data_IF_119419690291
#
_entry.id   IF_119419690291
#
_cell.length_a   1.000
_cell.length_b   1.000
_cell.length_c   1.000
_cell.angle_alpha   90.00
_cell.angle_beta   90.00
_cell.angle_gamma   90.00
#
_symmetry.space_group_name_H-M   'P 1'
#
loop_
_entity.id
_entity.type
_entity.pdbx_description
1 polymer ?
#
# COMPACT_ATOMS: atom_id res chain seq x y z
N UNK A 1 -21.01 -8.95 -18.95
CA UNK A 1 -20.06 -8.23 -17.86
C UNK A 1 -19.50 -8.73 -16.96
N UNK A 2 -18.62 -7.94 -16.83
CA UNK A 2 -17.33 -8.85 -16.07
C UNK A 2 -16.30 -7.96 -15.00
N UNK A 3 -15.69 -8.42 -14.42
CA UNK A 3 -14.75 -8.02 -13.27
C UNK A 3 -13.42 -8.29 -12.86
N UNK A 4 -12.31 -7.50 -13.06
CA UNK A 4 -11.04 -8.30 -12.99
C UNK A 4 -10.46 -6.88 -11.91
N UNK A 5 -9.48 -7.83 -11.19
CA UNK A 5 -8.80 -7.28 -10.22
C UNK A 5 -7.14 -6.80 -10.66
N UNK A 6 -6.88 -5.98 -10.56
CA UNK A 6 -5.45 -5.51 -10.54
C UNK A 6 -4.28 -7.12 -9.91
N UNK A 7 -3.32 -7.17 -9.98
CA UNK A 7 -2.33 -8.48 -9.61
C UNK A 7 -1.62 -7.98 -7.87
N UNK A 8 -1.88 -6.87 -7.80
CA UNK A 8 -1.71 -6.55 -6.13
C UNK A 8 -2.80 -5.81 -5.60
N UNK A 9 -3.91 -6.17 -5.63
CA UNK A 9 -5.26 -5.78 -5.07
C UNK A 9 -5.73 -4.63 -4.85
N UNK A 10 -5.26 -3.84 -5.47
CA UNK A 10 -5.30 -2.24 -5.14
C UNK A 10 -6.17 -1.44 -5.99
N UNK A 11 -6.48 -1.85 -6.97
CA UNK A 11 -7.18 -1.52 -8.23
C UNK A 11 -8.04 -2.71 -8.95
N UNK A 12 -9.76 -2.26 -9.26
CA UNK A 12 -10.30 -3.20 -9.93
C UNK A 12 -10.64 -2.63 -11.37
N UNK A 13 -11.27 -2.92 -12.39
CA UNK A 13 -11.91 -3.05 -13.88
C UNK A 13 -13.07 -3.13 -13.60
N UNK A 14 -14.55 -3.05 -14.47
CA UNK A 14 -15.35 -3.71 -14.59
C UNK A 14 -16.19 -3.04 -15.69
N UNK A 15 -16.71 -4.12 -16.29
CA UNK A 15 -17.30 -3.94 -17.71
C UNK A 15 -19.11 -4.01 -17.50
N UNK A 16 -19.67 -3.09 -17.87
CA UNK A 16 -20.88 -3.15 -18.09
C UNK A 16 -21.80 -3.55 -19.62
N UNK A 17 -22.82 -4.14 -19.16
CA UNK A 17 -23.95 -4.17 -20.48
C UNK A 17 -24.12 -3.42 -21.17
N UNK A 18 -23.83 -2.28 -21.42
CA UNK A 18 -24.06 -0.96 -21.80
C UNK A 18 -22.92 -0.20 -22.98
N UNK A 19 -21.61 -1.07 -22.07
CA UNK A 19 -20.44 -1.09 -23.16
C UNK A 19 -19.78 0.05 -22.41
N UNK A 20 -19.73 0.55 -21.11
CA UNK A 20 -19.32 1.60 -19.88
C UNK A 20 -18.82 0.46 -19.28
N UNK A 21 -17.41 0.90 -18.98
CA UNK A 21 -16.66 0.93 -17.71
C UNK A 21 -15.94 1.49 -16.55
N UNK A 22 -15.84 0.57 -15.52
CA UNK A 22 -15.63 1.35 -14.59
C UNK A 22 -14.06 0.88 -13.92
N UNK A 23 -13.73 2.29 -13.59
CA UNK A 23 -12.27 1.83 -12.79
C UNK A 23 -11.97 2.54 -11.66
N UNK A 24 -11.94 1.13 -10.35
CA UNK A 24 -12.08 1.67 -9.28
C UNK A 24 -10.49 1.19 -8.62
N UNK A 25 -10.19 2.32 -7.15
CA UNK A 25 -9.55 2.04 -6.96
C UNK A 25 -9.59 1.98 -5.09
N UNK A 26 -8.71 1.15 -4.27
CA UNK A 26 -8.85 1.19 -2.60
C UNK A 26 -8.45 1.61 -2.05
N UNK A 27 -8.71 2.75 -1.32
CA UNK A 27 -8.52 4.01 -0.47
C UNK A 27 -8.93 3.70 1.01
N UNK A 28 -9.41 4.46 2.15
CA UNK A 28 -9.44 4.55 3.39
C UNK A 28 -9.18 3.54 3.95
N UNK A 29 -7.81 2.56 3.40
CA UNK A 29 -7.62 1.70 4.53
C UNK A 29 -6.87 2.41 6.07
N UNK A 30 -6.81 2.07 7.08
CA UNK A 30 -6.74 2.21 8.22
C UNK A 30 -5.55 1.30 8.79
N UNK A 31 -4.65 1.47 9.40
CA UNK A 31 -3.73 1.12 10.37
C UNK A 31 -3.52 1.74 11.60
N UNK A 32 -3.29 0.95 12.85
CA UNK A 32 -3.38 1.63 13.85
C UNK A 32 -2.64 0.62 15.04
N UNK A 33 -1.40 1.33 15.88
CA UNK A 33 -0.19 1.24 16.42
C UNK A 33 -0.49 1.90 17.13
N UNK A 34 -0.74 1.12 18.87
CA UNK A 34 -0.85 2.43 20.19
C UNK A 34 -1.41 3.40 19.41
N UNK A 35 -0.78 5.09 19.58
CA UNK A 35 -1.06 5.86 19.47
C UNK A 35 -1.04 6.47 18.07
N UNK A 36 -0.60 5.87 17.64
CA UNK A 36 -0.50 6.22 15.62
C UNK A 36 -1.58 5.94 14.69
N UNK A 37 -2.19 6.50 14.28
CA UNK A 37 -3.56 5.97 13.27
C UNK A 37 -2.57 6.43 12.39
N UNK A 38 -2.60 5.43 10.69
CA UNK A 38 -2.45 6.02 9.25
C UNK A 38 -3.47 5.57 8.55
N UNK A 39 -3.44 6.34 7.64
CA UNK A 39 -4.95 6.39 6.86
C UNK A 39 -3.96 6.72 5.31
N UNK A 40 -4.78 5.43 4.33
CA UNK A 40 -4.46 5.97 2.97
C UNK A 40 -5.57 7.07 2.79
N UNK A 41 -5.39 7.68 2.39
CA UNK A 41 -6.50 9.24 1.97
C UNK A 41 -6.74 8.94 0.44
N UNK A 42 -5.36 8.48 -0.24
CA UNK A 42 -5.42 8.43 -1.87
C UNK A 42 -4.31 7.62 -1.83
N UNK A 43 -4.93 6.79 -3.09
CA UNK A 43 -3.54 5.89 -4.01
C UNK A 43 -2.20 6.74 -3.54
N UNK A 44 -2.07 8.17 -3.77
CA UNK A 44 -0.22 8.34 -3.35
C UNK A 44 -0.62 9.21 -2.17
N UNK A 45 -1.44 9.05 -1.57
CA UNK A 45 -1.07 10.18 0.09
C UNK A 45 -2.13 9.33 1.06
N UNK A 46 -1.04 9.15 2.25
CA UNK A 46 -1.15 9.20 3.66
C UNK A 46 -1.13 9.91 4.90
N UNK A 47 -2.27 9.84 5.65
CA UNK A 47 -2.09 10.25 7.06
C UNK A 47 -1.58 9.64 8.03
N UNK A 48 -0.94 10.16 8.69
CA UNK A 48 -0.12 9.76 10.02
C UNK A 48 -0.51 10.63 10.81
N UNK A 49 -1.28 9.91 12.01
CA UNK A 49 -1.93 10.93 13.46
C UNK A 49 -1.43 10.44 14.20
N UNK A 50 -0.63 11.15 15.08
CA UNK A 50 -0.65 10.71 16.65
C UNK A 50 -1.76 11.27 17.41
N UNK A 51 -2.49 9.97 17.83
CA UNK A 51 -3.72 10.78 18.73
C UNK A 51 -4.00 11.32 19.74
N UNK A 52 -2.68 11.01 20.83
CA UNK A 52 -2.63 11.51 22.02
C UNK A 52 -1.81 13.07 21.50
N UNK A 53 -1.05 13.40 20.70
CA UNK A 53 -0.36 14.36 20.29
C UNK A 53 -1.17 15.69 19.52
N UNK A 54 -2.32 14.84 19.18
CA UNK A 54 -3.16 15.58 18.14
C UNK A 54 -2.17 16.00 16.64
N UNK A 55 -1.42 15.57 16.86
CA UNK A 55 -0.51 15.89 15.52
C UNK A 55 -1.30 15.08 14.40
N UNK A 56 -1.21 15.67 13.38
CA UNK A 56 -1.71 15.25 11.74
C UNK A 56 -0.47 15.53 11.01
N UNK A 57 0.16 14.32 10.00
CA UNK A 57 1.71 14.94 8.87
C UNK A 57 0.83 13.79 8.05
N UNK A 58 1.18 14.65 7.09
CA UNK A 58 0.64 14.13 5.42
C UNK A 58 2.39 13.72 4.83
N UNK A 59 2.25 12.66 4.05
CA UNK A 59 2.96 11.80 3.35
C UNK A 59 2.25 11.69 1.95
N UNK A 60 3.47 12.56 0.86
CA UNK A 60 3.16 12.38 -0.61
C UNK A 60 3.98 11.81 -1.23
N UNK A 61 3.39 11.00 -2.29
CA UNK A 61 3.89 9.78 -3.14
C UNK A 61 4.16 10.70 -4.29
N UNK A 62 4.75 10.94 -5.22
CA UNK A 62 5.11 11.87 -6.27
C UNK A 62 4.83 10.99 -7.41
N UNK A 63 5.42 9.51 -7.64
CA UNK A 63 5.19 9.12 -8.69
C UNK A 63 4.31 7.66 -8.18
N UNK A 64 4.54 7.14 -7.52
CA UNK A 64 3.87 5.56 -7.65
C UNK A 64 2.76 5.58 -6.43
N UNK A 65 2.09 4.96 -6.70
CA UNK A 65 0.46 4.84 -5.71
C UNK A 65 1.33 3.32 -4.51
N UNK A 66 0.54 3.69 -3.48
CA UNK A 66 0.78 2.58 -2.31
C UNK A 66 0.13 1.55 -2.92
N UNK A 67 1.20 0.17 -2.92
CA UNK A 67 0.44 -1.67 -2.74
C UNK A 67 0.36 -1.82 -1.77
N UNK A 68 1.11 -1.54 -0.79
CA UNK A 68 1.45 -2.18 0.71
C UNK A 68 1.68 -1.28 2.04
N UNK A 69 1.09 -1.68 3.21
CA UNK A 69 1.28 -0.68 4.32
C UNK A 69 1.70 -1.33 5.86
N UNK A 70 2.52 -1.21 6.72
CA UNK A 70 2.73 -1.90 7.60
C UNK A 70 3.40 -0.78 8.59
N UNK A 71 2.38 -0.31 10.07
CA UNK A 71 2.30 -0.25 10.95
C UNK A 71 2.83 -0.92 12.21
N UNK A 72 3.84 -0.57 12.96
CA UNK A 72 4.34 -1.51 14.08
C UNK A 72 5.68 -1.18 14.65
N UNK A 73 5.64 -1.63 15.68
CA UNK A 73 6.93 -1.31 16.78
C UNK A 73 7.72 0.22 16.95
N UNK A 74 7.31 0.81 16.28
CA UNK A 74 8.00 2.49 16.38
C UNK A 74 8.41 2.59 14.36
N UNK A 75 7.88 1.56 13.45
CA UNK A 75 7.70 2.02 11.85
C UNK A 75 6.58 1.69 11.25
N UNK A 76 7.10 2.78 10.19
CA UNK A 76 6.10 2.64 9.17
C UNK A 76 6.22 2.25 7.95
N UNK A 77 6.72 1.05 7.53
CA UNK A 77 6.67 0.71 6.34
C UNK A 77 5.78 0.53 5.06
N UNK A 78 6.12 1.28 3.87
CA UNK A 78 5.20 1.70 2.84
C UNK A 78 6.39 0.84 1.37
N UNK A 79 5.19 0.27 0.78
CA UNK A 79 5.76 -0.36 -0.62
C UNK A 79 4.69 -0.08 -1.80
N UNK A 80 5.32 0.29 -2.90
CA UNK A 80 5.03 1.33 -3.71
C UNK A 80 4.66 0.58 -5.12
N UNK A 81 4.20 1.07 -6.40
CA UNK A 81 3.87 -0.16 -7.42
C UNK A 81 5.34 0.05 -8.28
N UNK A 82 6.50 0.81 -7.93
CA UNK A 82 7.51 0.56 -8.54
C UNK A 82 8.51 -0.04 -7.97
N UNK A 83 8.46 -0.90 -6.61
CA UNK A 83 8.65 -1.62 -5.95
C UNK A 83 9.59 -0.80 -5.31
N UNK A 84 9.85 0.35 -4.76
CA UNK A 84 10.37 1.38 -4.11
C UNK A 84 10.08 0.94 -2.96
N UNK A 85 10.31 0.76 -1.83
CA UNK A 85 10.34 0.67 -0.07
C UNK A 85 10.24 2.08 0.44
N UNK A 86 9.73 2.29 1.37
CA UNK A 86 10.07 3.22 2.04
C UNK A 86 10.25 3.05 3.78
N UNK A 87 10.75 3.73 4.54
CA UNK A 87 10.45 3.28 5.87
C UNK A 87 10.69 4.61 6.60
N UNK A 88 9.87 4.67 7.29
CA UNK A 88 10.08 5.84 8.40
C UNK A 88 10.07 5.52 9.63
N UNK A 89 10.84 5.80 10.97
CA UNK A 89 10.86 5.11 12.17
C UNK A 89 10.30 6.69 13.02
N UNK A 90 10.17 7.86 12.46
CA UNK A 90 9.65 9.01 13.07
C UNK A 90 8.82 9.45 12.09
N UNK A 91 7.51 9.73 12.32
CA UNK A 91 6.48 10.40 11.64
C UNK A 91 7.07 11.44 10.83
N UNK A 92 7.15 11.78 9.36
CA UNK A 92 7.33 12.67 8.39
C UNK A 92 8.94 12.45 7.87
N UNK A 93 9.45 11.39 8.37
CA UNK A 93 11.05 11.27 8.21
C UNK A 93 11.11 9.93 7.30
N UNK A 94 10.83 10.15 5.92
CA UNK A 94 10.78 8.87 5.26
C UNK A 94 12.58 8.52 4.98
N UNK A 95 12.81 7.27 4.64
CA UNK A 95 14.49 6.74 4.72
C UNK A 95 14.02 5.84 3.35
N UNK A 96 14.55 5.46 1.96
CA UNK A 96 14.40 5.31 1.55
C UNK A 96 15.39 3.85 1.69
N UNK A 97 14.98 2.58 1.57
CA UNK A 97 15.89 1.59 2.03
C UNK A 97 16.26 0.72 0.79
N UNK A 98 15.59 0.66 0.02
CA UNK A 98 16.00 -0.39 -1.02
C UNK A 98 14.96 -0.81 -2.23
N UNK A 99 15.40 -1.27 -3.42
CA UNK A 99 14.07 -1.37 -4.40
C UNK A 99 13.74 -3.37 -4.44
N UNK A 100 12.90 -3.49 -4.39
CA UNK A 100 12.16 -4.85 -5.05
C UNK A 100 12.14 -5.35 -6.19
N UNK A 101 12.35 -6.69 -6.59
CA UNK A 101 12.05 -7.02 -7.91
C UNK A 101 10.89 -7.37 -8.46
N UNK A 102 9.98 -7.43 -7.18
CA UNK A 102 8.42 -8.47 -7.20
C UNK A 102 7.84 -7.59 -6.66
N UNK A 103 6.30 -7.82 -6.89
CA UNK A 103 5.08 -6.97 -6.10
C UNK A 103 5.00 -7.85 -4.68
N UNK A 104 4.67 -6.86 -3.42
CA UNK A 104 4.61 -7.03 -2.45
C UNK A 104 3.03 -7.84 -2.43
N UNK A 105 2.82 -8.15 -1.64
CA UNK A 105 1.45 -8.80 -1.11
C UNK A 105 1.09 -8.78 0.41
N UNK A 106 2.32 -9.02 1.02
CA UNK A 106 1.74 -8.82 2.70
C UNK A 106 3.19 -8.56 3.22
N UNK A 107 3.07 -7.38 4.66
CA UNK A 107 4.30 -6.88 5.59
C UNK A 107 3.85 -7.62 6.55
N UNK A 108 4.84 -8.31 7.26
CA UNK A 108 4.76 -8.51 8.64
C UNK A 108 5.86 -7.61 9.58
N UNK A 109 5.81 -7.23 10.59
CA UNK A 109 6.64 -6.60 11.05
C UNK A 109 6.49 -7.32 12.32
N UNK A 110 7.58 -6.96 13.12
CA UNK A 110 8.49 -7.50 14.46
C UNK A 110 9.43 -6.51 15.26
N UNK A 111 10.00 -6.42 16.67
CA UNK A 111 10.07 -5.49 17.38
C UNK A 111 11.88 -4.82 16.60
N UNK A 112 12.60 -6.01 15.43
CA UNK A 112 13.95 -5.80 15.10
C UNK A 112 13.85 -5.81 13.81
N UNK A 113 13.01 -6.69 13.27
CA UNK A 113 12.81 -7.23 11.61
C UNK A 113 11.32 -6.98 11.13
N UNK A 114 11.29 -7.10 9.95
CA UNK A 114 9.93 -7.38 9.11
C UNK A 114 10.29 -7.82 7.93
N UNK A 115 9.15 -8.99 7.46
CA UNK A 115 8.80 -9.95 7.03
C UNK A 115 8.14 -9.46 5.57
N UNK A 116 8.59 -9.54 4.57
CA UNK A 116 8.04 -9.48 2.98
C UNK A 116 7.42 -10.62 2.79
N UNK A 117 6.02 -10.76 1.62
CA UNK A 117 5.77 -11.69 0.93
C UNK A 117 5.99 -11.28 -0.30
N UNK A 118 6.18 -11.86 -1.43
CA UNK A 118 6.22 -11.57 -2.98
C UNK A 118 4.85 -12.46 -3.72
N UNK A 119 4.41 -11.89 -4.77
CA UNK A 119 3.75 -12.91 -5.55
C UNK A 119 4.34 -13.20 -6.45
N UNK A 120 4.32 -14.86 -6.12
CA UNK A 120 5.24 -16.10 -7.43
C UNK A 120 4.12 -15.61 -8.49
N UNK A 121 4.55 -14.85 -10.14
CA UNK A 121 3.80 -14.77 -11.05
C UNK A 121 3.39 -15.84 -11.35
N UNK A 122 2.90 -16.90 -11.25
CA UNK A 122 2.30 -17.82 -11.92
C UNK A 122 1.71 -17.29 -13.14
N UNK A 123 1.60 -17.22 -14.37
CA UNK A 123 0.90 -17.27 -15.64
C UNK A 123 0.73 -18.39 -16.00
N UNK A 124 -0.49 -18.09 -15.50
CA UNK A 124 -1.55 -19.89 -16.36
C UNK A 124 -2.39 -19.14 -16.96
N UNK A 125 -2.53 -18.35 -18.36
CA UNK A 125 -3.50 -18.08 -19.12
C UNK A 125 -3.48 -19.33 -19.58
N UNK A 126 -4.62 -20.50 -19.90
CA UNK A 126 -4.97 -20.97 -20.78
C UNK A 126 -6.56 -20.38 -20.82
N UNK A 127 -6.69 -19.60 -22.15
CA UNK A 127 -8.44 -19.77 -22.21
C UNK A 127 -8.51 -21.04 -23.91
N UNK A 128 -9.31 -21.45 -23.75
CA UNK A 128 -9.59 -21.84 -25.19
C UNK A 128 -10.42 -21.08 -25.90
#
# INVERSE_FOLDING_TARGET
MDIAWASDSTQLIAAGGNGATVFAQITDRILTWNKIEVKLVDPRKIHVHDVMNETLEEIDFARDRVIEMSVGYGYMIVYTATHDSYTARRIGTLSHIFDLQTTVILIVQSQQRYLTVDNPVEYNCTLK
#
